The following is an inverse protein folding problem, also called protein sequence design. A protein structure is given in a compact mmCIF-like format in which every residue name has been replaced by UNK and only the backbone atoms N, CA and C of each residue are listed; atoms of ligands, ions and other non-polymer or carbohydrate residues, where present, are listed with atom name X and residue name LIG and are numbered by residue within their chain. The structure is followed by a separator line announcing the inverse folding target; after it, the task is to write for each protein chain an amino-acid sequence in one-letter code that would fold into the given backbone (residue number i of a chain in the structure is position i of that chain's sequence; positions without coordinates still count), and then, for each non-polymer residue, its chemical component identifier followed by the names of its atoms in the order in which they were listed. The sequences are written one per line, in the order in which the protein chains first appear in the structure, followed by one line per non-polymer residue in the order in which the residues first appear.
data_IF_541609380287
#
_entry.id   IF_541609380287
#
_cell.length_a   1.000
_cell.length_b   1.000
_cell.length_c   1.000
_cell.angle_alpha   90.00
_cell.angle_beta   90.00
_cell.angle_gamma   90.00
#
_symmetry.space_group_name_H-M   'P 1'
#
loop_
_entity.id
_entity.type
_entity.pdbx_description
1 polymer ?
#
# COMPACT_ATOMS: atom_id res chain seq x y z
N UNK A 1 14.40 38.85 17.64
CA UNK A 1 15.72 39.37 16.80
C UNK A 1 15.22 37.93 15.57
N UNK A 2 15.07 38.19 14.81
CA UNK A 2 14.73 37.18 13.64
C UNK A 2 15.73 37.29 12.86
N UNK A 3 16.85 35.80 12.78
CA UNK A 3 18.17 35.19 12.22
C UNK A 3 17.87 36.08 10.54
N UNK A 4 16.81 35.68 10.17
CA UNK A 4 16.35 36.14 8.61
C UNK A 4 16.90 37.87 8.64
N UNK A 5 16.72 38.77 9.63
CA UNK A 5 16.68 40.05 9.62
C UNK A 5 18.31 40.43 10.01
N UNK A 6 19.04 39.37 10.61
CA UNK A 6 20.75 39.53 10.94
C UNK A 6 21.53 39.14 9.55
N UNK A 7 21.00 38.10 9.47
CA UNK A 7 21.74 37.09 7.82
C UNK A 7 21.06 36.93 6.67
N UNK A 8 20.29 38.09 6.09
CA UNK A 8 19.58 37.68 4.83
C UNK A 8 20.28 36.67 4.06
N UNK A 9 21.55 36.62 3.93
CA UNK A 9 22.49 36.14 2.84
C UNK A 9 22.96 35.11 3.24
N UNK A 10 22.97 34.53 4.82
CA UNK A 10 23.76 33.34 4.98
C UNK A 10 25.32 33.46 5.26
N UNK A 11 26.12 34.35 4.82
CA UNK A 11 26.88 34.68 4.98
C UNK A 11 27.69 35.62 6.01
N UNK A 12 26.91 36.74 6.93
CA UNK A 12 27.34 37.41 8.15
C UNK A 12 27.75 36.85 9.07
N UNK A 13 26.98 35.38 9.26
CA UNK A 13 27.83 34.84 10.31
C UNK A 13 28.76 33.86 9.95
N UNK A 14 28.83 33.75 8.53
CA UNK A 14 30.30 33.13 7.93
C UNK A 14 31.62 33.91 8.05
N UNK A 15 31.13 35.17 7.73
CA UNK A 15 32.59 35.76 7.13
C UNK A 15 32.78 37.09 7.89
N UNK A 16 33.75 37.47 8.70
CA UNK A 16 33.75 38.89 9.42
C UNK A 16 33.63 40.15 8.87
N UNK A 17 33.80 40.11 7.12
CA UNK A 17 33.25 41.40 6.84
C UNK A 17 33.08 40.88 5.74
N UNK A 18 31.99 41.86 4.53
CA UNK A 18 31.62 42.09 3.47
C UNK A 18 32.88 42.02 2.28
N UNK A 19 32.39 41.91 1.47
CA UNK A 19 32.99 41.64 -0.22
C UNK A 19 33.49 43.01 0.11
N UNK A 20 32.36 44.31 0.80
CA UNK A 20 32.70 45.68 0.39
C UNK A 20 33.30 45.86 1.83
N UNK A 21 34.21 44.91 2.09
CA UNK A 21 34.95 45.37 3.81
C UNK A 21 34.36 46.06 4.42
N UNK A 22 33.20 46.01 4.96
CA UNK A 22 32.13 46.22 5.89
C UNK A 22 32.13 45.10 6.73
N UNK A 23 32.64 45.65 8.25
CA UNK A 23 32.86 44.96 9.10
C UNK A 23 31.16 44.13 9.55
N UNK A 24 30.74 42.99 9.56
CA UNK A 24 29.54 42.25 10.06
C UNK A 24 29.45 42.29 11.66
N UNK A 25 27.98 42.22 12.10
CA UNK A 25 27.53 42.15 13.35
C UNK A 25 27.40 43.11 14.45
N UNK A 26 28.13 44.90 13.69
CA UNK A 26 28.36 45.50 14.29
C UNK A 26 27.68 46.54 15.42
N UNK A 27 26.54 46.28 15.35
CA UNK A 27 25.37 46.40 16.33
C UNK A 27 24.50 45.39 16.99
N UNK A 28 25.43 44.33 16.99
CA UNK A 28 24.54 43.06 17.43
C UNK A 28 25.48 42.39 18.44
N UNK A 29 25.30 42.57 19.59
CA UNK A 29 26.15 42.57 20.54
C UNK A 29 26.19 40.60 21.49
N UNK A 30 24.48 40.31 20.92
CA UNK A 30 24.33 39.20 21.59
C UNK A 30 23.18 38.47 20.83
N UNK A 31 23.79 37.07 20.83
CA UNK A 31 23.02 36.03 19.56
C UNK A 31 21.97 35.28 20.64
N UNK A 32 20.60 34.95 20.60
CA UNK A 32 20.09 34.44 21.53
C UNK A 32 20.26 32.53 20.50
N UNK A 33 20.97 32.02 21.46
CA UNK A 33 21.06 30.55 21.02
C UNK A 33 19.77 29.83 21.20
N UNK A 34 18.76 30.01 21.93
CA UNK A 34 17.52 29.36 22.26
C UNK A 34 17.14 29.44 20.91
N UNK A 35 16.91 30.96 20.58
CA UNK A 35 15.92 31.61 19.30
C UNK A 35 16.31 30.56 17.78
N UNK A 36 17.97 31.00 18.16
CA UNK A 36 18.66 29.90 16.72
C UNK A 36 17.88 28.55 16.74
N UNK A 37 18.18 27.75 17.90
CA UNK A 37 17.49 26.53 18.13
C UNK A 37 16.51 26.20 17.31
N UNK A 38 15.54 26.95 18.13
CA UNK A 38 14.03 26.80 17.60
C UNK A 38 13.74 26.61 16.18
N UNK A 39 15.19 28.20 15.75
CA UNK A 39 14.52 29.03 14.04
C UNK A 39 15.12 27.22 13.02
N UNK A 40 15.82 27.20 13.71
CA UNK A 40 16.80 26.07 12.73
C UNK A 40 16.07 24.49 12.77
N UNK A 41 15.35 24.27 14.24
CA UNK A 41 14.65 23.05 14.29
C UNK A 41 13.84 23.19 13.40
N UNK A 42 12.41 24.26 13.22
CA UNK A 42 11.62 24.44 12.45
C UNK A 42 11.82 24.18 11.14
N UNK A 43 12.97 25.05 10.78
CA UNK A 43 13.56 24.89 9.22
C UNK A 43 13.61 23.93 8.87
N UNK A 44 14.49 22.45 9.88
CA UNK A 44 14.80 21.36 9.43
C UNK A 44 13.64 20.23 9.45
N UNK A 45 12.33 20.37 10.20
CA UNK A 45 11.04 20.24 10.24
C UNK A 45 10.42 20.27 8.82
N UNK A 46 10.27 21.70 8.49
CA UNK A 46 10.29 22.62 6.77
C UNK A 46 10.71 21.33 6.00
N UNK A 47 12.09 21.75 5.87
CA UNK A 47 12.70 20.61 4.89
C UNK A 47 12.60 19.08 5.14
N UNK A 48 11.78 18.43 5.78
CA UNK A 48 11.75 17.23 5.86
C UNK A 48 9.97 17.26 5.55
N UNK A 49 9.50 17.88 5.87
CA UNK A 49 8.24 18.24 5.38
C UNK A 49 7.74 17.92 3.65
N UNK A 50 8.91 18.90 3.04
CA UNK A 50 8.87 19.15 1.99
C UNK A 50 9.59 17.68 1.33
N UNK A 51 10.70 17.12 1.85
CA UNK A 51 11.25 15.80 0.93
C UNK A 51 10.49 15.20 1.06
N UNK A 52 9.45 14.69 2.07
CA UNK A 52 8.36 14.27 2.18
C UNK A 52 7.36 14.17 1.14
N UNK A 53 7.16 15.45 0.80
CA UNK A 53 5.64 15.58 -0.09
C UNK A 53 6.53 15.40 -1.55
N UNK A 54 7.31 15.66 -1.76
CA UNK A 54 8.36 15.45 -3.02
C UNK A 54 8.60 14.30 -3.59
N UNK A 55 8.87 13.30 -2.25
CA UNK A 55 8.52 12.09 -2.40
C UNK A 55 7.40 11.23 -2.86
N UNK A 56 5.68 11.52 -1.88
CA UNK A 56 5.29 11.21 -2.38
C UNK A 56 4.45 11.72 -3.53
N UNK A 57 4.76 12.57 -3.74
CA UNK A 57 4.05 13.38 -5.29
C UNK A 57 4.66 12.52 -6.28
N UNK A 58 6.02 12.16 -6.38
CA UNK A 58 6.66 11.62 -7.28
C UNK A 58 6.22 10.37 -7.42
N UNK A 59 6.14 9.32 -6.45
CA UNK A 59 4.91 7.92 -6.18
C UNK A 59 3.77 8.27 -6.84
N UNK A 60 3.07 8.97 -6.54
CA UNK A 60 1.52 9.43 -6.99
C UNK A 60 1.25 9.48 -8.00
N UNK A 61 2.09 10.70 -8.83
CA UNK A 61 1.83 11.08 -10.16
C UNK A 61 2.73 9.39 -10.72
N UNK A 62 3.61 8.60 -10.18
CA UNK A 62 3.92 7.50 -11.10
C UNK A 62 2.88 6.54 -11.30
N UNK A 63 2.01 6.77 -10.54
CA UNK A 63 0.67 5.75 -11.01
C UNK A 63 0.07 6.19 -11.86
N UNK A 64 -0.16 7.19 -12.23
CA UNK A 64 -0.78 7.30 -13.18
C UNK A 64 -2.77 8.24 -13.13
N UNK A 65 -2.89 8.19 -11.90
CA UNK A 65 -4.23 8.29 -11.68
C UNK A 65 -4.57 9.35 -11.48
N UNK A 66 -4.46 10.46 -12.15
CA UNK A 66 -4.76 12.13 -12.64
C UNK A 66 -5.49 11.76 -14.16
N UNK A 67 -5.83 13.18 -14.67
CA UNK A 67 -6.16 13.51 -15.34
C UNK A 67 -5.05 14.74 -16.26
N UNK A 68 -5.42 15.36 -17.33
CA UNK A 68 -4.78 16.67 -17.78
C UNK A 68 -5.11 17.51 -16.94
N UNK A 69 -5.96 17.39 -16.43
CA UNK A 69 -6.77 18.86 -15.46
C UNK A 69 -7.01 18.33 -14.04
N UNK A 70 -7.01 17.29 -13.50
CA UNK A 70 -7.25 16.49 -12.19
C UNK A 70 -6.18 16.06 -11.49
N UNK A 71 -5.31 16.70 -9.98
CA UNK A 71 -5.17 15.33 -9.41
C UNK A 71 -5.84 14.49 -9.01
N UNK A 72 -5.08 13.34 -8.13
CA UNK A 72 -5.73 12.24 -7.72
C UNK A 72 -6.48 12.62 -6.51
N UNK A 73 -6.07 13.24 -5.76
CA UNK A 73 -7.02 14.14 -4.52
C UNK A 73 -8.28 14.51 -5.57
N UNK A 74 -8.01 15.34 -6.16
CA UNK A 74 -9.58 16.53 -7.22
C UNK A 74 -10.45 15.14 -7.37
N UNK A 75 -10.03 13.66 -8.19
CA UNK A 75 -10.66 12.40 -8.55
C UNK A 75 -11.36 12.06 -7.13
N UNK A 76 -10.63 11.96 -6.01
CA UNK A 76 -10.95 11.60 -5.14
C UNK A 76 -12.54 11.90 -4.26
N UNK A 77 -11.65 13.63 -4.30
CA UNK A 77 -13.25 14.28 -3.99
C UNK A 77 -14.79 14.37 -5.08
N UNK A 78 -14.03 14.43 -6.49
CA UNK A 78 -15.04 14.06 -7.19
C UNK A 78 -15.97 12.44 -6.94
N UNK A 79 -15.40 11.29 -6.67
CA UNK A 79 -15.50 10.30 -6.33
C UNK A 79 -16.16 10.18 -5.14
N UNK A 80 -16.57 10.92 -4.09
CA UNK A 80 -17.13 11.09 -3.22
C UNK A 80 -18.40 11.93 -3.31
N UNK A 81 -18.49 12.80 -3.92
CA UNK A 81 -19.67 13.98 -4.31
C UNK A 81 -20.44 12.76 -5.58
N UNK A 82 -20.36 11.56 -6.01
CA UNK A 82 -20.77 10.99 -7.15
C UNK A 82 -22.13 9.98 -6.24
N UNK A 83 -23.16 10.10 -6.39
CA UNK A 83 -23.53 8.89 -6.01
C UNK A 83 -23.01 7.51 -6.56
N UNK A 84 -24.45 6.22 -5.70
CA UNK A 84 -24.16 5.09 -6.14
C UNK A 84 -24.33 4.83 -7.23
N UNK A 85 -23.48 4.81 -8.13
CA UNK A 85 -23.56 3.96 -9.04
C UNK A 85 -25.18 3.64 -9.75
N UNK A 86 -25.76 2.99 -8.81
CA UNK A 86 -27.24 2.45 -8.91
C UNK A 86 -28.24 3.19 -9.49
N UNK A 87 -27.79 4.69 -9.00
CA UNK A 87 -28.66 5.82 -9.21
C UNK A 87 -28.30 6.28 -10.20
N UNK A 88 -27.30 6.17 -11.35
CA UNK A 88 -26.98 6.78 -12.63
C UNK A 88 -27.94 7.05 -13.50
N UNK A 89 -29.41 6.18 -12.98
CA UNK A 89 -29.99 6.12 -14.36
C UNK A 89 -30.99 7.41 -13.96
N UNK A 90 -31.01 7.62 -12.98
CA UNK A 90 -31.83 8.91 -12.42
C UNK A 90 -31.45 10.14 -12.70
N UNK A 91 -32.57 10.84 -12.52
CA UNK A 91 -32.30 12.51 -12.83
C UNK A 91 -30.98 13.02 -11.69
N UNK A 92 -31.26 12.45 -10.52
CA UNK A 92 -29.94 12.71 -9.55
C UNK A 92 -28.58 12.68 -9.83
N UNK A 93 -28.33 11.93 -10.58
CA UNK A 93 -26.78 12.04 -11.28
C UNK A 93 -26.83 13.13 -12.10
N UNK A 94 -27.14 13.81 -13.04
CA UNK A 94 -27.22 14.55 -14.15
C UNK A 94 -27.05 15.90 -13.28
N UNK A 95 -27.81 16.06 -12.46
CA UNK A 95 -27.72 17.51 -11.23
C UNK A 95 -26.56 17.22 -10.26
N UNK A 96 -26.20 16.00 -9.69
CA UNK A 96 -24.98 16.07 -9.39
C UNK A 96 -23.42 16.25 -10.09
N UNK A 97 -23.79 15.57 -11.28
CA UNK A 97 -22.95 15.60 -12.73
C UNK A 97 -22.57 17.72 -13.04
N UNK A 98 -23.86 17.69 -13.42
CA UNK A 98 -23.48 19.16 -13.50
C UNK A 98 -23.10 20.13 -12.16
N UNK A 99 -23.44 19.65 -11.08
CA UNK A 99 -22.72 20.42 -9.85
C UNK A 99 -21.33 20.16 -9.78
N UNK A 100 -20.53 19.30 -10.25
CA UNK A 100 -19.32 18.87 -9.81
C UNK A 100 -18.53 19.55 -11.14
N UNK A 101 -19.00 19.82 -12.56
CA UNK A 101 -18.76 20.51 -13.49
C UNK A 101 -18.70 21.74 -13.30
N UNK A 102 -19.61 22.58 -12.17
CA UNK A 102 -19.25 24.12 -12.24
C UNK A 102 -18.41 24.09 -10.83
N UNK A 103 -18.22 23.06 -9.85
CA UNK A 103 -17.15 23.37 -9.48
C UNK A 103 -15.83 23.01 -9.61
N UNK A 104 -15.36 22.34 -10.40
CA UNK A 104 -14.14 21.90 -10.95
C UNK A 104 -14.24 22.57 -12.38
N UNK A 105 -14.64 23.50 -12.56
CA UNK A 105 -14.65 23.75 -14.45
C UNK A 105 -14.30 23.33 -14.81
N UNK A 106 -15.03 22.17 -15.53
CA UNK A 106 -15.06 20.38 -16.32
C UNK A 106 -15.52 20.97 -17.25
N UNK A 107 -15.16 20.17 -18.44
CA UNK A 107 -15.80 19.77 -19.82
C UNK A 107 -16.44 18.33 -19.73
N UNK A 108 -17.07 18.14 -20.02
CA UNK A 108 -18.21 16.58 -20.24
C UNK A 108 -17.11 15.53 -20.55
N UNK A 109 -16.17 15.65 -21.06
CA UNK A 109 -15.21 14.70 -21.24
C UNK A 109 -14.12 14.55 -20.15
N UNK A 110 -13.76 15.42 -20.10
CA UNK A 110 -12.78 15.57 -18.55
C UNK A 110 -13.90 14.57 -17.70
N UNK A 111 -14.86 15.18 -17.47
CA UNK A 111 -15.49 14.17 -15.73
C UNK A 111 -15.70 13.20 -16.17
N UNK A 112 -16.42 12.28 -18.05
CA UNK A 112 -16.59 11.16 -18.21
C UNK A 112 -14.89 10.17 -18.24
N UNK A 113 -13.69 11.03 -18.13
CA UNK A 113 -12.23 10.39 -18.17
C UNK A 113 -12.15 9.95 -16.75
N UNK A 114 -12.47 11.19 -15.81
CA UNK A 114 -12.27 10.36 -14.46
C UNK A 114 -13.43 9.54 -13.51
N UNK A 115 -14.68 9.50 -13.97
CA UNK A 115 -15.26 9.09 -13.64
C UNK A 115 -14.99 7.38 -13.92
N UNK A 116 -14.13 7.09 -15.41
CA UNK A 116 -13.91 5.79 -16.10
C UNK A 116 -12.17 5.40 -15.14
N UNK A 117 -11.53 6.19 -14.58
CA UNK A 117 -10.77 5.83 -13.71
C UNK A 117 -11.23 5.28 -12.12
N UNK A 118 -12.45 6.62 -11.70
CA UNK A 118 -12.93 5.98 -10.64
C UNK A 118 -13.53 4.65 -10.65
N UNK A 119 -14.68 3.97 -11.81
CA UNK A 119 -14.92 3.02 -11.84
C UNK A 119 -13.99 1.77 -11.45
N UNK A 120 -12.68 1.55 -11.98
CA UNK A 120 -11.54 0.36 -12.05
C UNK A 120 -10.64 0.66 -10.93
N UNK A 121 -10.79 1.80 -10.02
CA UNK A 121 -9.70 2.09 -9.32
C UNK A 121 -10.10 1.49 -7.49
N UNK A 122 -9.45 0.37 -6.94
CA UNK A 122 -10.15 -0.06 -6.01
C UNK A 122 -9.90 0.65 -4.38
N UNK A 123 -9.72 1.66 -4.88
CA UNK A 123 -9.66 2.51 -3.59
C UNK A 123 -10.75 3.62 -3.76
N UNK A 124 -11.07 4.12 -4.76
CA UNK A 124 -12.34 4.97 -5.40
C UNK A 124 -13.85 4.21 -5.41
N UNK A 125 -13.51 3.08 -6.28
CA UNK A 125 -15.13 2.28 -7.35
C UNK A 125 -16.12 2.00 -5.59
N UNK A 126 -15.35 1.78 -4.30
CA UNK A 126 -16.14 1.90 -3.28
C UNK A 126 -16.96 2.83 -3.02
N UNK A 127 -16.44 4.12 -3.21
CA UNK A 127 -17.37 5.45 -2.90
C UNK A 127 -18.64 5.83 -3.54
N UNK A 128 -18.87 4.99 -4.76
CA UNK A 128 -19.62 4.75 -5.77
C UNK A 128 -20.60 3.40 -5.71
N UNK A 129 -20.21 2.76 -4.31
CA UNK A 129 -20.62 1.29 -4.82
C UNK A 129 -20.41 0.29 -5.56
N UNK A 130 -19.34 0.90 -6.37
CA UNK A 130 -18.98 -0.31 -6.96
C UNK A 130 -17.62 -0.66 -6.54
N UNK A 131 -17.42 -2.70 -6.45
CA UNK A 131 -16.21 -3.01 -6.43
C UNK A 131 -15.23 -3.68 -7.22
N UNK A 132 -14.32 -3.20 -7.27
CA UNK A 132 -13.56 -4.02 -8.40
C UNK A 132 -13.43 -5.57 -7.93
N UNK A 133 -13.17 -6.71 -9.16
CA UNK A 133 -12.94 -7.72 -8.77
C UNK A 133 -11.68 -8.18 -8.82
N UNK A 134 -10.85 -9.01 -8.14
CA UNK A 134 -9.65 -9.56 -7.96
C UNK A 134 -8.83 -10.21 -9.04
N UNK A 135 -7.59 -9.76 -9.36
CA UNK A 135 -6.96 -9.81 -10.99
C UNK A 135 -6.89 -11.47 -10.16
N UNK A 136 -6.83 -11.99 -11.40
CA UNK A 136 -6.67 -13.80 -12.03
C UNK A 136 -7.18 -14.75 -11.11
N UNK A 137 -7.69 -13.89 -9.70
CA UNK A 137 -8.19 -15.14 -9.01
C UNK A 137 -9.58 -14.79 -8.44
N UNK A 138 -10.29 -15.66 -7.99
CA UNK A 138 -11.88 -15.64 -7.09
C UNK A 138 -11.69 -15.81 -6.37
N UNK A 139 -12.50 -15.30 -4.90
CA UNK A 139 -12.70 -15.48 -3.67
C UNK A 139 -12.51 -17.14 -3.24
N UNK A 140 -12.84 -17.92 -3.78
CA UNK A 140 -13.39 -19.35 -3.63
C UNK A 140 -11.61 -19.99 -3.32
N UNK A 141 -10.77 -19.23 -4.61
CA UNK A 141 -9.65 -20.17 -4.88
C UNK A 141 -8.44 -19.12 -3.36
N UNK A 142 -8.93 -18.03 -3.51
CA UNK A 142 -8.31 -17.52 -2.08
C UNK A 142 -8.25 -18.67 -1.07
N UNK A 143 -9.52 -18.70 -0.26
CA UNK A 143 -10.12 -19.42 0.43
C UNK A 143 -8.89 -20.67 0.48
N UNK A 144 -9.27 -21.57 -0.63
CA UNK A 144 -8.38 -22.86 -0.91
C UNK A 144 -7.48 -22.92 -0.97
N UNK A 145 -5.84 -21.46 -1.01
CA UNK A 145 -4.74 -21.86 -1.19
C UNK A 145 -5.13 -21.64 0.39
N UNK A 146 -5.18 -20.77 1.32
CA UNK A 146 -5.41 -20.42 2.32
C UNK A 146 -5.38 -21.89 3.34
N UNK A 147 -6.79 -22.06 2.95
CA UNK A 147 -7.24 -23.33 3.84
C UNK A 147 -5.66 -24.35 3.82
N UNK A 148 -5.11 -24.88 2.61
CA UNK A 148 -3.96 -25.68 1.71
C UNK A 148 -2.64 -25.24 2.82
N UNK A 149 -2.46 -23.86 2.82
CA UNK A 149 -1.25 -23.24 3.32
C UNK A 149 -1.71 -23.19 5.01
N UNK A 150 -2.76 -23.43 5.41
CA UNK A 150 -3.14 -23.77 7.17
C UNK A 150 -2.69 -25.32 7.28
N UNK A 151 -2.47 -26.31 6.73
CA UNK A 151 -2.25 -27.38 6.81
C UNK A 151 -0.57 -27.43 7.17
N UNK A 152 0.30 -26.56 6.43
CA UNK A 152 1.67 -26.60 6.60
C UNK A 152 2.49 -25.75 7.54
N UNK A 153 1.86 -24.44 7.65
CA UNK A 153 2.07 -23.76 9.01
C UNK A 153 1.33 -23.29 9.81
N UNK A 154 1.89 -22.77 11.20
CA UNK A 154 1.39 -22.55 12.09
C UNK A 154 0.99 -21.26 12.59
N UNK A 155 0.00 -20.28 12.80
CA UNK A 155 0.19 -18.83 12.56
C UNK A 155 0.67 -18.55 13.82
N UNK A 156 1.84 -17.60 13.52
CA UNK A 156 2.05 -17.10 14.83
C UNK A 156 1.35 -15.57 14.98
N UNK A 157 1.71 -15.65 16.25
CA UNK A 157 0.98 -13.93 17.25
C UNK A 157 2.32 -12.97 16.48
N UNK A 158 1.52 -11.74 16.50
CA UNK A 158 2.47 -10.67 15.86
C UNK A 158 3.26 -10.29 17.71
N UNK A 159 2.79 -10.65 18.48
CA UNK A 159 3.35 -10.51 19.85
C UNK A 159 4.64 -11.40 19.60
N UNK A 160 5.80 -11.54 19.18
CA UNK A 160 7.40 -11.76 19.28
C UNK A 160 7.85 -10.72 20.33
N UNK A 161 7.53 -11.33 21.90
CA UNK A 161 8.77 -10.69 22.50
C UNK A 161 9.98 -11.17 22.47
N UNK A 162 10.46 -9.70 21.56
CA UNK A 162 11.82 -9.77 21.41
C UNK A 162 12.74 -10.06 22.85
N UNK A 163 12.51 -10.89 23.60
CA UNK A 163 13.25 -11.46 24.75
C UNK A 163 14.29 -12.23 23.59
N UNK A 164 15.61 -11.76 24.20
CA UNK A 164 17.18 -12.47 24.06
C UNK A 164 17.73 -12.08 22.33
N UNK A 165 18.11 -11.15 22.43
CA UNK A 165 19.38 -10.91 21.32
C UNK A 165 20.51 -12.08 21.61
N UNK A 166 20.68 -12.96 20.31
CA UNK A 166 20.81 -14.48 20.76
C UNK A 166 19.93 -15.70 20.24
N UNK A 167 19.45 -15.30 18.96
CA UNK A 167 18.95 -16.77 18.13
C UNK A 167 20.29 -17.43 18.34
N UNK A 168 20.55 -18.66 18.90
CA UNK A 168 21.80 -19.65 18.86
C UNK A 168 20.97 -19.95 17.74
N UNK A 169 21.75 -20.07 16.02
CA UNK A 169 21.64 -20.67 14.73
C UNK A 169 21.95 -21.78 14.42
N UNK A 170 22.91 -22.13 16.03
CA UNK A 170 23.32 -23.26 15.87
C UNK A 170 22.85 -24.23 17.04
N UNK A 171 21.95 -23.86 18.03
CA UNK A 171 20.90 -25.14 18.97
C UNK A 171 20.69 -26.21 17.97
N UNK A 172 21.02 -26.82 18.59
CA UNK A 172 20.81 -28.76 17.66
C UNK A 172 19.56 -29.24 18.39
N UNK A 173 18.50 -28.26 18.01
CA UNK A 173 17.23 -28.63 18.41
C UNK A 173 17.18 -29.50 16.94
N UNK A 174 17.04 -31.13 16.82
CA UNK A 174 16.84 -31.96 16.44
C UNK A 174 15.82 -31.95 14.86
N UNK A 175 17.05 -31.97 14.12
CA UNK A 175 16.62 -32.06 12.52
C UNK A 175 15.73 -33.40 12.46
N UNK A 176 14.38 -32.88 12.80
CA UNK A 176 13.16 -33.94 12.99
C UNK A 176 12.88 -34.30 11.43
N UNK A 177 13.88 -35.62 10.85
CA UNK A 177 13.60 -35.95 9.53
C UNK A 177 12.09 -36.36 8.68
N UNK A 178 11.36 -36.66 10.10
CA UNK A 178 10.03 -37.00 10.17
C UNK A 178 9.05 -35.75 9.99
N UNK A 179 9.69 -34.03 10.55
CA UNK A 179 8.72 -32.88 10.41
C UNK A 179 8.82 -32.84 8.86
N UNK A 180 10.63 -32.83 8.28
CA UNK A 180 10.24 -32.41 7.36
C UNK A 180 9.86 -33.33 6.17
N UNK A 181 9.89 -34.91 6.64
CA UNK A 181 9.06 -35.64 5.63
C UNK A 181 7.57 -35.74 5.42
N UNK A 182 6.71 -35.13 6.57
CA UNK A 182 5.40 -35.19 6.26
C UNK A 182 5.37 -33.48 5.68
N UNK A 183 5.78 -32.52 5.75
CA UNK A 183 5.52 -31.56 5.28
C UNK A 183 6.02 -32.11 3.44
N UNK A 184 7.26 -32.64 3.32
CA UNK A 184 7.20 -32.87 1.96
C UNK A 184 5.49 -33.51 1.35
N UNK A 185 5.68 -34.43 2.35
CA UNK A 185 4.08 -35.36 1.71
C UNK A 185 2.84 -34.15 1.82
N UNK A 186 2.66 -33.64 2.44
CA UNK A 186 1.32 -32.73 2.61
C UNK A 186 1.53 -31.53 0.95
N UNK A 187 3.00 -31.18 1.23
CA UNK A 187 3.00 -30.29 -0.57
C UNK A 187 3.00 -31.27 -1.38
N UNK A 188 3.23 -32.41 -1.85
CA UNK A 188 2.91 -33.54 -2.62
C UNK A 188 1.63 -33.67 -3.24
N UNK A 189 0.76 -33.78 -2.03
CA UNK A 189 -1.00 -34.09 -2.16
C UNK A 189 -1.66 -32.79 -2.29
N UNK A 190 -1.14 -31.42 -1.55
CA UNK A 190 -1.81 -29.58 -2.03
C UNK A 190 -1.42 -29.81 -3.93
N UNK A 191 0.34 -30.37 -4.09
CA UNK A 191 0.90 -29.75 -5.48
C UNK A 191 -0.71 -30.91 -6.37
N UNK A 192 -0.81 -31.84 -5.96
CA UNK A 192 -1.38 -32.76 -6.91
C UNK A 192 -2.94 -32.33 -7.03
N UNK A 193 -3.30 -32.03 -6.43
CA UNK A 193 -4.59 -30.96 -6.36
C UNK A 193 -4.60 -30.26 -7.41
N UNK A 194 -3.90 -29.04 -6.89
CA UNK A 194 -3.98 -27.78 -7.17
C UNK A 194 -3.42 -27.67 -9.03
N UNK A 195 -2.43 -28.54 -9.30
CA UNK A 195 -1.84 -28.58 -11.12
C UNK A 195 -2.61 -28.48 -12.05
N UNK A 196 -4.58 -29.66 -11.63
CA UNK A 196 -5.24 -29.45 -12.39
C UNK A 196 -6.00 -28.50 -12.82
N UNK A 197 -5.82 -27.31 -12.09
CA UNK A 197 -6.65 -26.63 -12.17
C UNK A 197 -5.96 -24.77 -12.21
N UNK A 198 -4.70 -25.25 -11.78
CA UNK A 198 -4.01 -23.87 -11.79
C UNK A 198 -3.13 -23.38 -13.23
N UNK A 199 -4.12 -21.88 -13.79
CA UNK A 199 -3.50 -21.14 -14.40
C UNK A 199 -2.58 -19.98 -14.19
N UNK A 200 -1.91 -19.64 -15.50
CA UNK A 200 -0.75 -18.31 -15.07
C UNK A 200 -1.82 -16.86 -14.17
N UNK A 201 -2.78 -16.96 -14.24
CA UNK A 201 -4.24 -15.87 -14.05
C UNK A 201 -4.04 -16.16 -12.70
N UNK A 202 -4.50 -17.44 -12.09
CA UNK A 202 -4.60 -18.06 -10.57
C UNK A 202 -3.53 -18.00 -10.02
N UNK A 203 -1.63 -18.09 -10.30
CA UNK A 203 -0.67 -18.61 -9.79
C UNK A 203 -0.12 -16.56 -9.96
N UNK A 204 -0.44 -15.90 -11.17
CA UNK A 204 -0.41 -14.36 -10.82
C UNK A 204 -1.13 -13.46 -9.89
N UNK A 205 -2.21 -14.48 -9.90
CA UNK A 205 -3.54 -13.21 -8.90
C UNK A 205 -2.82 -13.64 -7.45
N UNK A 206 -2.92 -14.74 -7.03
CA UNK A 206 -1.94 -15.32 -5.60
C UNK A 206 -0.92 -15.00 -5.65
N UNK A 207 0.17 -14.77 -6.37
CA UNK A 207 1.82 -13.97 -6.16
C UNK A 207 1.05 -12.35 -6.03
N UNK A 208 0.40 -11.98 -6.61
CA UNK A 208 0.10 -10.54 -6.58
C UNK A 208 -0.66 -9.89 -4.94
N UNK A 209 -1.22 -10.63 -4.65
CA UNK A 209 -1.73 -10.68 -3.47
C UNK A 209 -0.88 -10.99 -2.09
N UNK A 210 0.02 -11.88 -1.97
CA UNK A 210 1.14 -11.96 -1.24
C UNK A 210 1.79 -11.21 -0.96
N UNK A 211 2.26 -10.75 -2.37
CA UNK A 211 3.60 -9.57 -2.08
C UNK A 211 2.89 -7.80 -2.25
N UNK A 212 2.10 -7.64 -2.90
CA UNK A 212 1.17 -6.31 -2.49
C UNK A 212 1.19 -5.79 -0.88
N UNK A 213 0.52 -7.32 -0.49
CA UNK A 213 0.62 -7.16 1.43
C UNK A 213 1.65 -6.45 2.34
N UNK A 214 3.16 -6.28 1.44
CA UNK A 214 4.09 -5.83 2.27
C UNK A 214 4.06 -4.55 1.74
N UNK A 215 4.08 -3.82 0.89
CA UNK A 215 3.85 -2.55 0.40
C UNK A 215 2.73 -1.71 0.75
N UNK A 216 1.29 -1.95 0.20
CA UNK A 216 0.48 -1.54 0.98
C UNK A 216 -0.13 0.18 0.71
N UNK A 217 0.77 0.71 -0.44
CA UNK A 217 0.66 2.65 -0.60
C UNK A 217 -0.49 2.47 -1.85
N UNK A 218 -0.29 2.09 -3.04
CA UNK A 218 -1.30 2.87 -3.70
C UNK A 218 -1.74 1.13 -4.64
N UNK A 219 -3.23 1.79 -4.91
CA UNK A 219 -3.98 0.54 -4.98
C UNK A 219 -3.44 -0.28 -6.88
N UNK A 220 -3.06 0.23 -7.46
CA UNK A 220 -2.15 0.57 -8.45
C UNK A 220 -1.10 -0.32 -8.68
N UNK A 221 -0.22 -0.61 -7.60
CA UNK A 221 1.03 -0.93 -7.45
C UNK A 221 0.13 -2.72 -7.39
N UNK A 222 -1.13 -3.26 -6.91
CA UNK A 222 -1.64 -4.50 -7.29
C UNK A 222 -2.06 -4.59 -8.58
N UNK A 223 -2.17 -3.91 -9.69
CA UNK A 223 -2.79 -3.96 -10.77
C UNK A 223 -1.09 -4.42 -11.84
N UNK A 224 -0.23 -3.31 -11.49
CA UNK A 224 1.05 -3.24 -12.17
C UNK A 224 1.70 -4.72 -11.39
N UNK A 225 1.63 -5.15 -10.30
CA UNK A 225 2.42 -6.52 -9.75
C UNK A 225 1.37 -7.39 -10.39
N UNK A 226 -0.06 -7.71 -10.92
CA UNK A 226 -0.52 -8.83 -11.18
C UNK A 226 0.07 -8.70 -12.83
N UNK A 227 0.13 -7.40 -13.64
CA UNK A 227 0.24 -7.88 -14.79
C UNK A 227 1.89 -8.15 -14.80
N UNK A 228 3.00 -7.62 -14.74
CA UNK A 228 4.30 -8.58 -14.01
C UNK A 228 4.56 -9.68 -13.99
N UNK A 229 3.76 -10.43 -12.63
CA UNK A 229 3.50 -12.02 -12.23
C UNK A 229 2.77 -12.40 -13.57
N UNK A 230 1.85 -11.88 -13.83
CA UNK A 230 1.25 -13.03 -15.19
C UNK A 230 2.02 -13.26 -16.47
N UNK A 231 3.09 -12.26 -16.52
CA UNK A 231 4.08 -12.11 -17.78
C UNK A 231 5.29 -13.20 -17.01
N UNK A 232 5.53 -13.12 -15.94
CA UNK A 232 6.71 -14.34 -15.14
C UNK A 232 5.59 -15.83 -14.96
N UNK A 233 4.44 -15.94 -14.95
CA UNK A 233 3.56 -17.01 -15.02
C UNK A 233 3.45 -17.61 -16.14
N UNK A 234 3.54 -16.62 -17.32
CA UNK A 234 3.15 -17.38 -18.62
C UNK A 234 4.50 -17.89 -18.98
N UNK A 235 5.56 -17.63 -18.32
CA UNK A 235 6.84 -18.15 -18.78
C UNK A 235 7.39 -18.91 -18.25
N UNK A 236 6.81 -18.96 -17.11
CA UNK A 236 6.90 -20.27 -16.17
C UNK A 236 6.03 -21.42 -16.99
N UNK A 237 5.07 -21.48 -16.91
CA UNK A 237 3.97 -22.43 -17.55
C UNK A 237 4.17 -23.12 -19.17
N UNK A 238 4.89 -22.06 -19.91
CA UNK A 238 5.69 -21.85 -21.39
C UNK A 238 6.94 -23.11 -21.38
N UNK A 239 7.59 -22.77 -20.13
CA UNK A 239 8.86 -23.95 -19.83
C UNK A 239 9.02 -25.10 -19.51
N UNK A 240 8.38 -25.64 -18.41
CA UNK A 240 7.91 -26.48 -17.88
C UNK A 240 7.14 -26.59 -16.57
N UNK A 241 6.53 -27.60 -16.42
CA UNK A 241 5.80 -27.39 -14.91
C UNK A 241 6.38 -27.78 -13.35
N UNK A 242 7.77 -28.24 -13.39
CA UNK A 242 8.24 -27.97 -12.73
C UNK A 242 8.51 -26.51 -12.15
N UNK A 243 8.73 -25.81 -12.96
CA UNK A 243 9.19 -24.04 -12.64
C UNK A 243 7.91 -23.64 -12.31
N UNK A 244 6.75 -24.13 -12.64
CA UNK A 244 5.67 -23.58 -11.91
C UNK A 244 4.78 -23.81 -10.36
N UNK A 245 5.67 -25.23 -10.64
CA UNK A 245 5.98 -25.76 -9.12
C UNK A 245 6.54 -25.09 -8.01
N UNK A 246 7.78 -24.22 -8.53
CA UNK A 246 8.41 -23.91 -7.61
C UNK A 246 7.82 -22.76 -7.33
N UNK A 247 7.52 -22.18 -8.06
CA UNK A 247 6.96 -20.56 -7.83
C UNK A 247 5.77 -20.34 -6.66
N UNK A 248 4.90 -21.61 -7.45
CA UNK A 248 3.20 -22.06 -6.59
C UNK A 248 3.62 -22.19 -4.98
N UNK A 249 4.88 -23.05 -4.97
CA UNK A 249 5.28 -23.57 -3.95
C UNK A 249 6.13 -22.38 -3.07
N UNK A 250 7.03 -21.90 -3.51
CA UNK A 250 7.64 -20.60 -3.09
C UNK A 250 6.44 -19.05 -2.31
N UNK A 251 5.16 -19.38 -2.77
CA UNK A 251 4.77 -18.91 -1.71
C UNK A 251 4.05 -19.80 -1.02
N UNK A 252 3.41 -20.73 -0.96
CA UNK A 252 3.10 -21.65 -0.39
C UNK A 252 3.61 -22.06 0.79
N UNK A 253 5.34 -21.67 0.82
CA UNK A 253 5.99 -21.71 1.50
C UNK A 253 6.22 -20.96 2.95
N UNK A 254 5.95 -19.14 2.10
CA UNK A 254 5.84 -17.86 2.91
C UNK A 254 4.98 -18.11 4.54
N UNK A 255 5.60 -18.21 5.24
CA UNK A 255 5.31 -18.39 7.05
C UNK A 255 4.36 -16.76 7.48
N UNK A 256 4.35 -15.84 6.49
CA UNK A 256 3.49 -14.44 6.73
C UNK A 256 2.32 -14.76 5.29
N UNK A 257 2.00 -15.63 4.44
CA UNK A 257 1.21 -15.76 3.68
C UNK A 257 -0.36 -15.03 3.98
N UNK A 258 -0.56 -15.54 5.45
CA UNK A 258 -2.39 -15.82 6.19
C UNK A 258 -2.13 -13.96 6.40
N UNK A 259 -0.78 -13.20 6.60
CA UNK A 259 -0.87 -12.09 7.09
C UNK A 259 -1.04 -11.16 6.21
N UNK A 260 -0.52 -11.38 5.22
CA UNK A 260 -0.13 -10.57 3.85
C UNK A 260 -1.70 -10.46 3.14
N UNK A 261 -2.01 -11.83 2.81
CA UNK A 261 -3.29 -11.94 2.27
C UNK A 261 -4.24 -11.27 2.63
N UNK A 262 -4.48 -11.28 3.95
CA UNK A 262 -5.88 -10.25 4.74
C UNK A 262 -5.79 -8.96 5.49
N UNK A 263 -4.34 -7.95 4.78
CA UNK A 263 -4.04 -7.07 4.95
C UNK A 263 -4.37 -6.42 3.40
N UNK A 264 -3.61 -7.28 2.21
CA UNK A 264 -4.37 -7.09 0.64
C UNK A 264 -6.07 -7.03 0.71
N UNK A 265 -6.72 -7.95 1.53
CA UNK A 265 -7.95 -7.92 1.47
C UNK A 265 -8.78 -6.67 1.73
N UNK A 266 -8.51 -6.23 2.86
CA UNK A 266 -8.76 -5.20 3.54
C UNK A 266 -8.34 -3.55 2.94
N UNK A 267 -7.27 -3.88 2.33
CA UNK A 267 -6.97 -2.25 1.23
C UNK A 267 -7.66 -2.60 0.31
N UNK A 268 -7.94 -3.64 -0.19
CA UNK A 268 -8.83 -3.74 -1.56
C UNK A 268 -10.07 -3.62 -1.72
N UNK A 269 -10.31 -2.88 -0.25
CA UNK A 269 -12.01 -3.22 0.50
C UNK A 269 -12.56 -4.87 0.12
N UNK A 270 -11.66 -5.86 0.15
CA UNK A 270 -12.71 -7.17 -0.20
C UNK A 270 -13.05 -7.55 1.33
N UNK A 271 -13.61 -6.51 2.49
CA UNK A 271 -13.72 -7.06 3.70
C UNK A 271 -14.32 -7.98 4.45
N UNK A 272 -15.82 -8.56 3.04
CA UNK A 272 -16.15 -10.30 3.39
C UNK A 272 -15.34 -10.51 3.44
N UNK A 273 -14.89 -11.19 2.50
CA UNK A 273 -13.91 -12.39 1.97
C UNK A 273 -12.73 -12.28 3.20
N UNK A 274 -12.30 -11.07 3.95
CA UNK A 274 -10.87 -10.74 4.87
C UNK A 274 -11.85 -11.50 6.10
N UNK A 275 -12.78 -11.20 6.72
CA UNK A 275 -13.31 -11.63 7.91
C UNK A 275 -14.08 -12.92 7.76
N UNK A 276 -14.25 -13.62 6.86
CA UNK A 276 -14.62 -14.89 6.67
C UNK A 276 -13.19 -15.52 6.58
N UNK A 277 -11.74 -15.12 6.38
CA UNK A 277 -10.78 -16.15 6.60
C UNK A 277 -10.34 -15.47 8.39
N UNK A 278 -10.26 -14.09 8.96
CA UNK A 278 -10.24 -14.10 10.13
C UNK A 278 -11.26 -15.03 10.61
N UNK A 279 -12.32 -15.54 10.75
CA UNK A 279 -12.93 -15.90 11.34
C UNK A 279 -12.81 -17.44 11.22
N UNK A 280 -12.67 -18.02 10.46
CA UNK A 280 -12.25 -19.35 10.06
C UNK A 280 -11.08 -19.56 10.84
N UNK A 281 -10.17 -19.32 10.82
CA UNK A 281 -8.48 -19.38 11.06
C UNK A 281 -8.55 -18.69 12.66
N UNK A 282 -9.58 -17.91 12.88
CA UNK A 282 -9.15 -17.96 14.21
C UNK A 282 -8.17 -16.60 14.31
N UNK A 283 -8.05 -15.72 13.57
CA UNK A 283 -7.06 -14.54 13.58
C UNK A 283 -7.35 -13.56 14.64
N UNK A 284 -7.98 -13.45 14.81
CA UNK A 284 -8.86 -11.95 15.75
C UNK A 284 -8.02 -11.86 17.03
N UNK A 285 -7.15 -12.79 17.45
CA UNK A 285 -6.19 -12.83 18.68
C UNK A 285 -5.08 -12.68 18.22
N UNK A 286 -4.74 -13.13 17.28
CA UNK A 286 -3.38 -13.02 16.64
C UNK A 286 -2.14 -12.12 15.76
N UNK A 287 -3.46 -11.45 15.52
CA UNK A 287 -3.36 -9.91 14.73
C UNK A 287 -3.70 -8.83 15.48
N UNK A 288 -2.94 -8.02 15.71
CA UNK A 288 -3.07 -7.24 16.82
C UNK A 288 -3.20 -5.57 15.73
N UNK A 289 -3.43 -5.58 14.79
CA UNK A 289 -3.51 -4.28 13.65
C UNK A 289 -4.97 -4.87 13.08
N UNK A 290 -5.93 -5.52 13.30
CA UNK A 290 -7.21 -5.91 12.64
C UNK A 290 -8.08 -4.57 13.17
N UNK A 291 -8.20 -4.26 13.59
CA UNK A 291 -9.03 -3.46 14.42
C UNK A 291 -9.04 -2.01 13.54
N UNK A 292 -7.43 -1.56 13.77
CA UNK A 292 -6.89 -0.52 12.94
C UNK A 292 -7.49 -0.32 11.11
N UNK A 293 -7.37 -1.80 10.45
CA UNK A 293 -7.54 -2.53 9.34
C UNK A 293 -8.58 -2.14 9.15
N UNK A 294 -9.76 -2.97 9.89
CA UNK A 294 -11.23 -2.65 10.13
C UNK A 294 -11.62 -1.07 10.02
N UNK A 295 -11.64 -0.88 10.71
CA UNK A 295 -11.19 1.15 10.65
C UNK A 295 -10.68 1.85 9.60
N UNK A 296 -9.88 1.25 8.84
CA UNK A 296 -9.39 2.06 7.48
C UNK A 296 -8.18 2.80 8.23
N UNK A 297 -7.93 3.15 9.54
CA UNK A 297 -6.83 3.90 9.65
C UNK A 297 -5.33 3.36 9.97
N UNK A 298 -5.33 1.98 9.62
CA UNK A 298 -4.06 1.08 9.07
C UNK A 298 -3.70 1.73 7.33
N UNK A 299 -4.58 1.92 6.55
CA UNK A 299 -3.90 2.61 5.56
C UNK A 299 -4.52 4.02 5.14
N UNK A 300 -4.01 4.21 6.42
CA UNK A 300 -4.25 6.11 6.52
C UNK A 300 -3.03 6.69 5.65
N UNK A 301 -3.34 7.31 4.51
CA UNK A 301 -2.22 8.63 4.22
C UNK A 301 -1.93 9.96 5.07
N UNK A 302 -0.71 10.20 5.01
CA UNK A 302 -0.18 11.19 5.72
C UNK A 302 -1.36 12.96 4.86
N UNK A 303 -1.14 13.60 6.60
CA UNK A 303 -2.40 14.70 5.79
C UNK A 303 -2.21 15.75 4.87
N UNK A 304 -0.49 16.00 4.55
CA UNK A 304 -0.55 16.18 3.18
C UNK A 304 -0.58 16.00 1.84
N UNK A 305 -1.22 14.23 1.86
CA UNK A 305 -2.00 13.59 0.80
C UNK A 305 -3.07 14.35 0.47
N UNK A 306 -4.62 15.21 1.00
CA UNK A 306 -5.14 16.01 0.89
C UNK A 306 -6.79 15.07 0.43
N UNK A 307 -6.42 13.29 1.09
CA UNK A 307 -7.93 12.57 1.61
C UNK A 307 -7.01 11.82 2.32
N UNK A 308 -7.56 12.34 3.29
CA UNK A 308 -7.45 11.43 5.14
C UNK A 308 -8.73 10.43 4.83
N UNK A 309 -7.65 8.86 5.22
CA UNK A 309 -8.44 7.62 5.08
C UNK A 309 -9.23 7.59 6.26
#
# INVERSE_FOLDING_TARGET
MDIAQVDPTGQTFRYPVSSESQKHLVDISNINFRNLKDKFNLLESDLDMLHQLNTYLIEEYCQGSFTKKLSREQIFNIAQLLPDRRKWTEGSFKDAKNRIKDSFCLSNRELSTAIKIIEVHYEFAPLISVLPDLQGVTESEVIKFLDDWRKLHVIQTDTIEFDTIGIDCFSEKEFHVDSHLHQHKTTAEIWKTISIRLTPEILAGLTALFYFGSELDFSEAYVEMYEKRLKYATNAFSRSQNDVKQEFLHILSKTNAMYNFVRTLYFLKHNILAETLVESHNLSTKFSWLDDARSGKLFGKPAYCGYVR
#
